data_IF_095134796192
#
_entry.id   IF_095134796192
#
_cell.length_a   1.000
_cell.length_b   1.000
_cell.length_c   1.000
_cell.angle_alpha   90.00
_cell.angle_beta   90.00
_cell.angle_gamma   90.00
#
_symmetry.space_group_name_H-M   'P 1'
#
loop_
_entity.id
_entity.type
_entity.pdbx_description
1 polymer ?
#
# COMPACT_ATOMS: atom_id res chain seq x y z
N UNK A 1 3.29 6.63 3.98
CA UNK A 1 3.42 7.66 2.33
C UNK A 1 4.01 7.11 1.55
N UNK A 2 3.26 7.56 0.76
CA UNK A 2 4.16 6.70 -1.09
C UNK A 2 4.65 8.07 -1.58
N UNK A 3 5.81 7.29 -1.34
CA UNK A 3 6.95 8.19 -2.48
C UNK A 3 6.92 7.51 -4.21
N UNK A 4 7.47 8.61 -5.23
CA UNK A 4 7.09 7.93 -6.45
C UNK A 4 6.17 7.34 -7.16
N UNK A 5 5.49 7.17 -6.59
CA UNK A 5 4.31 6.66 -7.36
C UNK A 5 2.85 7.89 -7.55
N UNK A 6 3.27 9.03 -7.28
CA UNK A 6 2.15 10.41 -7.77
C UNK A 6 3.19 11.18 -8.16
N UNK A 7 2.36 12.69 -8.95
CA UNK A 7 3.37 13.85 -8.80
C UNK A 7 3.92 14.48 -7.62
N UNK A 8 3.12 14.07 -6.11
CA UNK A 8 3.42 14.75 -4.58
C UNK A 8 3.33 13.49 -3.83
N UNK A 9 4.13 13.51 -2.81
CA UNK A 9 4.23 12.74 -2.30
C UNK A 9 2.45 11.84 -1.69
N UNK A 10 2.25 10.67 -1.94
CA UNK A 10 0.46 10.62 -1.21
C UNK A 10 0.80 9.66 -0.14
N UNK A 11 -0.48 10.15 0.70
CA UNK A 11 -1.36 8.99 1.76
C UNK A 11 -2.41 8.69 0.82
N UNK A 12 -2.09 6.74 1.32
CA UNK A 12 -3.10 5.61 0.31
C UNK A 12 -3.99 5.89 1.18
N UNK A 13 -5.39 6.59 1.80
CA UNK A 13 -6.22 6.86 2.64
C UNK A 13 -7.38 5.74 2.67
N UNK A 14 -7.57 5.54 1.10
CA UNK A 14 -8.44 4.23 1.51
C UNK A 14 -7.62 3.01 1.80
N UNK A 15 -6.64 2.68 1.52
CA UNK A 15 -5.55 1.53 1.95
C UNK A 15 -5.71 1.75 3.55
N UNK A 16 -5.68 3.04 4.48
CA UNK A 16 -5.77 2.89 5.54
C UNK A 16 -7.09 2.32 5.96
N UNK A 17 -8.24 2.60 5.55
CA UNK A 17 -9.47 2.41 5.84
C UNK A 17 -9.70 0.87 5.88
N UNK A 18 -9.18 0.65 4.65
CA UNK A 18 -8.89 -1.29 5.05
C UNK A 18 -8.65 -1.59 6.31
N UNK A 19 -7.33 -0.95 6.49
CA UNK A 19 -6.90 -1.95 7.41
C UNK A 19 -7.63 -1.56 9.27
N UNK A 20 -8.26 -0.13 8.96
CA UNK A 20 -8.21 0.28 10.22
C UNK A 20 -9.28 -0.19 11.35
N UNK A 21 -9.49 -0.89 12.39
CA UNK A 21 -10.25 -1.37 13.07
C UNK A 21 -10.59 -2.86 12.92
N UNK A 22 -9.49 -3.33 12.60
CA UNK A 22 -9.74 -4.46 11.73
C UNK A 22 -8.98 -5.99 11.94
N UNK A 23 -8.84 -6.76 12.36
CA UNK A 23 -7.75 -7.92 12.86
C UNK A 23 -7.04 -8.02 11.59
N UNK A 24 -5.49 -7.81 11.95
CA UNK A 24 -4.28 -8.14 10.53
C UNK A 24 -4.11 -8.89 10.40
N UNK A 25 -4.91 -9.32 9.33
CA UNK A 25 -3.95 -10.91 8.44
C UNK A 25 -3.73 -10.40 7.03
N UNK A 26 -2.74 -11.85 6.77
CA UNK A 26 -2.50 -11.57 5.47
C UNK A 26 -3.38 -11.55 4.22
N UNK A 27 -4.54 -11.67 4.16
CA UNK A 27 -6.09 -11.47 3.36
C UNK A 27 -5.97 -9.95 3.34
N UNK A 28 -6.03 -9.18 4.69
CA UNK A 28 -6.01 -7.73 4.36
C UNK A 28 -5.16 -6.83 4.56
N UNK A 29 -3.86 -7.40 4.66
CA UNK A 29 -2.72 -6.75 4.12
C UNK A 29 -2.64 -6.72 2.89
N UNK A 30 -3.26 -7.97 1.88
CA UNK A 30 -3.00 -7.82 0.59
C UNK A 30 -4.00 -7.28 -0.24
N UNK A 31 -5.03 -7.17 0.67
CA UNK A 31 -6.19 -5.83 0.01
C UNK A 31 -5.70 -4.76 0.23
N UNK A 32 -5.17 -3.97 1.55
CA UNK A 32 -4.68 -2.91 1.53
C UNK A 32 -3.77 -2.35 0.72
N UNK A 33 -2.56 -3.50 0.44
CA UNK A 33 -1.64 -3.21 -0.96
C UNK A 33 -2.09 -2.99 -2.03
N UNK A 34 -3.11 -3.89 -2.24
CA UNK A 34 -3.90 -3.93 -3.98
C UNK A 34 -4.67 -2.63 -4.27
N UNK A 35 -5.37 -2.07 -3.05
CA UNK A 35 -6.05 -0.65 -3.24
C UNK A 35 -4.80 0.60 -2.93
N UNK A 36 -4.03 0.36 -2.67
CA UNK A 36 -2.57 0.84 -2.29
C UNK A 36 -2.36 1.70 -3.45
N UNK A 37 -2.00 0.07 -4.82
CA UNK A 37 -1.54 -0.03 -5.85
C UNK A 37 -2.39 0.64 -6.99
N UNK A 38 -4.11 1.07 -6.56
CA UNK A 38 -5.04 1.55 -7.58
C UNK A 38 -4.68 3.05 -7.21
N UNK A 39 -4.73 3.55 -5.80
CA UNK A 39 -4.11 4.98 -5.77
C UNK A 39 -3.27 5.83 -6.22
N UNK A 40 -2.26 4.74 -6.52
CA UNK A 40 -1.37 4.91 -7.48
C UNK A 40 -1.15 5.86 -8.79
N UNK A 41 -1.00 7.11 -9.19
CA UNK A 41 -0.68 7.68 -10.32
C UNK A 41 0.25 7.89 -10.98
N UNK A 42 0.98 6.82 -11.04
CA UNK A 42 2.46 7.17 -11.78
C UNK A 42 2.71 8.38 -12.92
N UNK A 43 3.36 9.16 -13.23
CA UNK A 43 4.19 10.01 -14.44
C UNK A 43 4.23 9.25 -15.83
N UNK A 44 5.35 7.89 -14.58
CA UNK A 44 5.79 6.83 -15.68
C UNK A 44 6.17 5.03 -15.91
N UNK A 45 5.70 4.40 -16.74
CA UNK A 45 6.14 2.97 -16.01
C UNK A 45 5.11 2.91 -15.14
N UNK A 46 3.69 3.11 -15.64
CA UNK A 46 2.62 2.89 -14.51
C UNK A 46 2.37 1.46 -14.42
N UNK A 47 2.02 0.25 -15.09
CA UNK A 47 1.60 -0.54 -14.78
C UNK A 47 3.05 -1.21 -13.93
N UNK A 48 4.11 -0.91 -14.00
CA UNK A 48 5.60 -1.36 -13.37
C UNK A 48 4.81 -0.99 -11.56
N UNK A 49 5.05 0.83 -11.88
CA UNK A 49 4.87 1.06 -10.56
C UNK A 49 4.02 0.80 -9.73
N UNK A 50 2.37 0.87 -10.63
CA UNK A 50 1.32 -0.06 -9.68
C UNK A 50 1.56 -1.17 -9.00
N UNK A 51 2.62 -2.18 -9.61
CA UNK A 51 2.70 -3.77 -9.34
C UNK A 51 4.12 -3.45 -7.85
N UNK A 52 5.19 -2.78 -8.09
CA UNK A 52 5.62 -1.72 -7.56
C UNK A 52 4.84 -2.27 -5.80
N UNK A 53 4.13 -0.57 -6.26
CA UNK A 53 3.47 -0.05 -5.13
C UNK A 53 3.03 -1.30 -4.33
N UNK A 54 1.99 -2.34 -5.02
CA UNK A 54 1.67 -2.92 -4.26
C UNK A 54 2.67 -4.41 -3.27
N UNK A 55 3.50 -4.85 -4.08
CA UNK A 55 5.07 -5.45 -3.76
C UNK A 55 4.90 -4.65 -2.24
N UNK A 56 5.43 -3.39 -2.41
CA UNK A 56 6.16 -3.24 -1.75
C UNK A 56 5.10 -2.48 0.24
N UNK A 57 3.89 -2.04 -0.57
CA UNK A 57 2.83 -1.80 0.71
C UNK A 57 2.76 -3.06 1.36
N UNK A 58 2.69 -4.33 0.65
CA UNK A 58 2.27 -5.91 1.12
C UNK A 58 3.49 -5.70 2.20
N UNK A 59 4.84 -5.76 1.87
CA UNK A 59 6.00 -5.98 2.68
C UNK A 59 5.57 -5.20 4.03
N UNK A 60 5.75 -3.61 3.71
CA UNK A 60 6.14 -3.01 4.53
C UNK A 60 4.95 -3.02 5.42
N UNK A 61 3.84 -3.42 5.36
CA UNK A 61 2.78 -3.35 6.38
C UNK A 61 3.05 -5.03 7.35
N UNK A 62 3.62 -5.63 6.39
CA UNK A 62 3.90 -7.03 7.27
C UNK A 62 5.08 -7.17 8.17
N UNK A 63 5.90 -6.73 7.99
CA UNK A 63 7.54 -5.93 8.48
C UNK A 63 6.56 -5.00 9.87
N UNK A 64 5.70 -4.02 9.57
CA UNK A 64 5.71 -3.20 10.71
C UNK A 64 4.90 -3.94 11.44
N UNK A 65 3.95 -4.94 11.14
CA UNK A 65 3.10 -5.42 11.96
C UNK A 65 3.64 -6.81 13.24
N UNK A 66 4.61 -7.69 12.00
CA UNK A 66 5.81 -8.17 13.14
C UNK A 66 6.75 -7.31 13.83
N UNK A 67 6.95 -5.93 14.19
CA UNK A 67 7.70 -5.67 14.75
C UNK A 67 6.95 -4.86 16.03
N UNK A 68 5.59 -4.53 16.11
CA UNK A 68 4.83 -4.27 16.87
C UNK A 68 4.08 -5.57 17.85
N UNK A 69 3.78 -6.63 17.28
CA UNK A 69 3.23 -7.60 17.82
C UNK A 69 4.72 -7.79 19.00
#
# INVERSE_FOLDING_TARGET
ALCSVAPTPTRARRAEEVLRGKKIDNGLIEQAAQVAAEEAKPRSRADYRRRMTRVLVREAINETWQKIK
#
